data_IF_747616254327
#
_entry.id   IF_747616254327
#
_cell.length_a   1.000
_cell.length_b   1.000
_cell.length_c   1.000
_cell.angle_alpha   90.00
_cell.angle_beta   90.00
_cell.angle_gamma   90.00
#
_symmetry.space_group_name_H-M   'P 1'
#
loop_
_entity.id
_entity.type
_entity.pdbx_description
1 polymer ?
#
# COMPACT_ATOMS: atom_id res chain seq x y z
N UNK A 1 56.57 16.17 -10.16
CA UNK A 1 55.19 16.32 -10.81
C UNK A 1 54.36 15.90 -10.21
N UNK A 2 53.75 16.68 -8.83
CA UNK A 2 52.45 16.49 -8.40
C UNK A 2 51.21 15.53 -8.38
N UNK A 3 50.80 14.40 -8.44
CA UNK A 3 49.35 13.95 -8.79
C UNK A 3 48.57 14.20 -8.34
N UNK A 4 47.31 14.51 -9.25
CA UNK A 4 46.22 15.06 -8.96
C UNK A 4 45.31 13.68 -8.27
N UNK A 5 44.43 14.31 -7.19
CA UNK A 5 43.35 13.75 -6.11
C UNK A 5 42.38 13.86 -6.98
N UNK A 6 42.02 12.70 -7.48
CA UNK A 6 40.68 12.77 -8.06
C UNK A 6 39.86 13.07 -6.92
N UNK A 7 38.78 13.90 -6.76
CA UNK A 7 37.77 14.40 -5.40
C UNK A 7 36.34 13.40 -5.91
N UNK A 8 36.82 12.30 -5.06
CA UNK A 8 35.09 11.81 -5.66
C UNK A 8 34.06 12.34 -4.97
N UNK A 9 33.03 12.62 -6.37
CA UNK A 9 31.87 13.43 -5.30
C UNK A 9 31.01 12.25 -5.07
N UNK A 10 30.27 12.87 -3.95
CA UNK A 10 29.26 12.45 -2.85
C UNK A 10 28.09 12.06 -3.87
N UNK A 11 27.83 10.63 -3.65
CA UNK A 11 26.89 9.77 -4.77
C UNK A 11 25.34 10.89 -3.88
N UNK A 12 24.32 11.36 -4.74
CA UNK A 12 23.17 11.97 -4.77
C UNK A 12 22.30 10.77 -3.95
N UNK A 13 22.09 10.74 -3.11
CA UNK A 13 21.07 9.96 -1.95
C UNK A 13 19.38 10.29 -3.17
N UNK A 14 19.51 9.18 -3.92
CA UNK A 14 17.80 9.31 -4.12
C UNK A 14 16.37 9.26 -3.17
N UNK A 15 16.49 10.61 -3.17
CA UNK A 15 15.17 10.95 -2.42
C UNK A 15 14.53 9.30 -2.21
N UNK A 16 13.88 8.30 -1.45
CA UNK A 16 13.39 7.65 -1.32
C UNK A 16 11.76 8.52 -1.35
N UNK A 17 11.53 8.54 -2.80
CA UNK A 17 10.09 9.05 -3.08
C UNK A 17 8.97 7.80 -2.50
N UNK A 18 8.28 8.79 -1.72
CA UNK A 18 7.24 8.48 -0.70
C UNK A 18 6.00 8.01 -1.22
N UNK A 19 6.21 6.55 -1.95
CA UNK A 19 4.71 5.71 -2.26
C UNK A 19 3.86 5.84 -1.68
N UNK A 20 3.25 6.63 -2.19
CA UNK A 20 1.48 6.83 -1.40
C UNK A 20 0.58 5.01 -1.81
N UNK A 21 0.28 4.48 -0.95
CA UNK A 21 -0.09 3.33 -0.62
C UNK A 21 -1.98 3.43 -0.46
N UNK A 22 -2.79 2.54 -0.59
CA UNK A 22 -4.11 2.49 0.04
C UNK A 22 -4.38 0.80 0.05
N UNK A 23 -4.44 0.59 0.97
CA UNK A 23 -5.28 -0.83 1.23
C UNK A 23 -7.02 -0.87 1.06
N UNK A 24 -7.40 -1.47 -0.05
CA UNK A 24 -8.75 -1.44 -0.01
C UNK A 24 -9.40 -2.68 0.36
N UNK A 25 -10.85 -2.99 0.72
CA UNK A 25 -11.63 -4.14 0.61
C UNK A 25 -12.91 -3.83 0.12
N UNK A 26 -12.82 -4.53 -1.64
CA UNK A 26 -14.24 -4.05 -2.26
C UNK A 26 -14.91 -5.16 -1.67
N UNK A 27 -16.36 -4.99 -1.29
CA UNK A 27 -17.87 -5.55 -0.97
C UNK A 27 -18.26 -6.19 -2.30
N UNK A 28 -19.10 -6.98 -2.48
CA UNK A 28 -19.97 -7.66 -3.38
C UNK A 28 -21.18 -6.88 -3.63
N UNK A 29 -21.39 -5.72 -2.06
CA UNK A 29 -22.56 -4.75 -2.59
C UNK A 29 -22.02 -3.56 -3.22
N UNK A 30 -21.24 -3.54 -3.68
CA UNK A 30 -20.91 -2.35 -4.71
C UNK A 30 -19.71 -1.60 -3.70
N UNK A 31 -20.06 -1.43 -2.51
CA UNK A 31 -18.93 -0.65 -1.79
C UNK A 31 -17.66 -1.31 -1.78
N UNK A 32 -16.67 -0.24 -1.91
CA UNK A 32 -15.21 -0.64 -1.42
C UNK A 32 -14.75 0.53 -0.37
N UNK A 33 -13.90 -0.22 1.02
CA UNK A 33 -13.45 0.74 1.68
C UNK A 33 -12.13 0.86 2.33
N UNK A 34 -11.48 1.80 2.71
CA UNK A 34 -10.02 1.96 2.79
C UNK A 34 -9.87 0.86 4.48
N UNK A 35 -8.73 0.36 4.79
CA UNK A 35 -8.43 0.18 6.04
C UNK A 35 -6.59 0.38 5.89
N UNK A 36 -6.00 -0.24 7.14
CA UNK A 36 -5.00 0.24 7.41
C UNK A 36 -3.94 -0.88 6.74
N UNK A 37 -2.49 -0.79 6.51
CA UNK A 37 -1.71 -1.11 6.21
C UNK A 37 -1.73 -2.59 6.49
N UNK A 38 -1.43 -2.96 8.10
CA UNK A 38 -1.72 -3.50 9.30
C UNK A 38 -2.80 -5.01 9.15
N UNK A 39 -3.79 -4.46 8.17
CA UNK A 39 -5.59 -4.86 8.67
C UNK A 39 -5.02 -6.16 8.43
N UNK A 40 -4.52 -6.85 7.73
CA UNK A 40 -4.21 -8.28 7.09
C UNK A 40 -3.45 -9.08 8.09
N UNK A 41 -2.51 -8.58 8.62
CA UNK A 41 -1.52 -9.08 10.02
C UNK A 41 -2.24 -8.89 11.58
N UNK A 42 -3.28 -8.06 11.55
CA UNK A 42 -4.10 -8.32 12.88
C UNK A 42 -5.00 -8.76 13.12
N UNK A 43 -4.94 -10.33 13.54
CA UNK A 43 -6.34 -11.31 14.30
C UNK A 43 -6.97 -12.09 13.23
N UNK A 44 -6.72 -13.25 13.63
CA UNK A 44 -7.34 -14.12 12.11
C UNK A 44 -8.93 -14.63 12.57
N UNK A 45 -9.79 -13.80 13.75
CA UNK A 45 -10.48 -13.92 13.60
C UNK A 45 -12.15 -13.44 13.13
N UNK A 46 -13.20 -14.40 12.73
CA UNK A 46 -14.01 -13.58 12.06
C UNK A 46 -14.21 -12.34 12.54
N UNK A 47 -14.64 -12.31 14.14
CA UNK A 47 -15.05 -11.39 14.92
C UNK A 47 -14.24 -10.01 14.63
N UNK A 48 -13.29 -10.23 14.37
CA UNK A 48 -12.17 -9.28 14.55
C UNK A 48 -11.89 -8.39 12.59
N UNK A 49 -12.83 -8.94 11.74
CA UNK A 49 -12.90 -8.24 10.68
C UNK A 49 -13.91 -7.11 10.56
N UNK A 50 -13.59 -6.09 9.86
CA UNK A 50 -14.57 -5.18 9.91
C UNK A 50 -15.59 -5.06 8.75
N UNK A 51 -17.05 -4.95 9.39
CA UNK A 51 -18.12 -5.01 8.80
C UNK A 51 -18.01 -4.08 7.61
N UNK A 52 -18.53 -4.68 6.17
CA UNK A 52 -18.64 -3.23 5.32
C UNK A 52 -19.62 -2.13 5.93
N UNK A 53 -19.42 -1.29 5.77
CA UNK A 53 -20.10 -0.14 5.98
C UNK A 53 -21.66 0.07 5.48
N UNK A 54 -21.52 -0.29 3.94
CA UNK A 54 -23.20 -0.48 3.40
C UNK A 54 -24.02 -1.64 4.18
N UNK A 55 -23.86 -2.78 3.67
CA UNK A 55 -24.68 -4.30 4.58
C UNK A 55 -23.91 -5.02 4.87
N UNK A 56 -23.21 -4.34 6.03
CA UNK A 56 -22.63 -5.63 7.19
C UNK A 56 -21.73 -6.95 7.19
N UNK A 57 -22.04 -6.86 6.20
CA UNK A 57 -20.92 -8.60 5.50
C UNK A 57 -19.35 -8.51 6.22
N UNK A 58 -18.88 -8.72 6.62
CA UNK A 58 -17.51 -9.42 7.06
C UNK A 58 -16.83 -9.54 5.95
N UNK A 59 -15.48 -9.66 5.71
CA UNK A 59 -15.05 -9.93 4.84
C UNK A 59 -13.02 -10.18 5.34
N UNK A 60 -12.76 -11.39 4.75
CA UNK A 60 -11.78 -11.98 5.17
C UNK A 60 -10.63 -10.96 4.31
N UNK A 61 -9.90 -10.49 5.04
CA UNK A 61 -8.57 -9.38 4.67
C UNK A 61 -7.47 -10.47 3.39
N UNK A 62 -7.36 -11.50 4.14
CA UNK A 62 -6.47 -12.20 3.20
C UNK A 62 -7.09 -12.42 1.82
N UNK A 63 -8.23 -12.20 1.63
CA UNK A 63 -8.76 -13.17 0.29
C UNK A 63 -9.49 -11.86 -0.12
N UNK A 64 -9.42 -10.49 0.06
CA UNK A 64 -10.22 -9.70 -0.20
C UNK A 64 -9.14 -8.17 -0.40
N UNK A 65 -7.99 -8.35 0.36
CA UNK A 65 -7.42 -6.97 0.30
C UNK A 65 -6.75 -6.86 -1.15
N UNK A 66 -7.40 -5.51 -1.43
CA UNK A 66 -6.48 -4.78 -2.46
C UNK A 66 -5.17 -3.73 -1.97
N UNK A 67 -3.85 -3.54 -3.33
CA UNK A 67 -3.28 -2.99 -2.41
C UNK A 67 -3.06 -1.98 -3.49
N UNK A 68 -3.48 -0.59 -3.54
CA UNK A 68 -3.21 0.40 -4.77
C UNK A 68 -2.28 1.06 -4.28
N UNK A 69 -1.57 1.34 -5.32
CA UNK A 69 -0.14 1.95 -6.00
C UNK A 69 -0.67 3.03 -6.40
N UNK A 70 -0.30 4.51 -5.95
CA UNK A 70 -0.64 5.73 -6.45
C UNK A 70 1.19 6.03 -7.45
N UNK A 71 0.90 5.87 -8.85
CA UNK A 71 2.08 6.30 -9.95
C UNK A 71 2.01 7.63 -9.89
N UNK A 72 3.24 7.71 -11.01
CA UNK A 72 4.30 9.09 -11.36
C UNK A 72 3.01 8.98 -12.54
N UNK A 73 2.24 8.76 -13.03
CA UNK A 73 1.14 9.12 -13.78
C UNK A 73 -0.17 9.64 -13.14
N UNK A 74 -0.11 10.01 -11.94
CA UNK A 74 -1.56 10.71 -10.98
C UNK A 74 -2.38 9.57 -11.24
N UNK A 75 -2.43 8.64 -11.05
CA UNK A 75 -3.51 7.64 -10.72
C UNK A 75 -3.31 6.57 -9.69
N UNK A 76 -3.90 5.84 -9.33
CA UNK A 76 -4.13 4.69 -8.99
C UNK A 76 -4.06 3.85 -9.24
N UNK A 77 -2.88 2.21 -9.17
CA UNK A 77 -3.32 0.92 -9.90
C UNK A 77 -3.16 -0.21 -8.70
N UNK A 78 -3.55 -1.11 -8.93
CA UNK A 78 -3.52 -2.18 -8.62
C UNK A 78 -2.61 -2.92 -8.76
N UNK A 79 -1.64 -2.96 -7.54
CA UNK A 79 -0.37 -3.19 -7.39
C UNK A 79 -0.16 -4.49 -6.32
N UNK A 80 1.16 -5.52 -6.63
CA UNK A 80 1.42 -6.75 -6.05
C UNK A 80 0.00 -7.44 -6.38
N UNK A 81 -0.59 -7.72 -7.13
CA UNK A 81 -0.58 -9.28 -7.38
C UNK A 81 -0.05 -10.80 -6.79
#
# INVERSE_FOLDING_TARGET
MPKAIAQKRPGKKCEEQKKFRMFLIPCSCGASFAVSEDYDRKGMHIRSFIPCPNCGKRHDPRNRLLHLDYQEEHFWKVGGC
#
